data_IF_475814959676
#
_entry.id   IF_475814959676
#
_cell.length_a   1.000
_cell.length_b   1.000
_cell.length_c   1.000
_cell.angle_alpha   90.00
_cell.angle_beta   90.00
_cell.angle_gamma   90.00
#
_symmetry.space_group_name_H-M   'P 1'
#
loop_
_entity.id
_entity.type
_entity.pdbx_description
1 polymer ?
#
# COMPACT_ATOMS: atom_id res chain seq x y z
N UNK A 1 -9.10 6.31 -11.61
CA UNK A 1 -8.66 7.64 -11.50
C UNK A 1 -7.51 7.66 -11.79
N UNK A 2 -7.28 8.46 -12.74
CA UNK A 2 -5.68 8.62 -13.62
C UNK A 2 -4.63 9.38 -12.52
N UNK A 3 -3.52 8.99 -12.71
CA UNK A 3 -2.68 9.61 -11.43
C UNK A 3 -1.96 10.79 -12.38
N UNK A 4 -1.54 11.15 -11.57
CA UNK A 4 -1.19 12.79 -12.14
C UNK A 4 0.90 12.57 -12.74
N UNK A 5 1.53 13.31 -14.02
CA UNK A 5 2.64 13.27 -14.25
C UNK A 5 2.98 14.14 -13.43
N UNK A 6 4.50 14.52 -14.05
CA UNK A 6 4.97 15.40 -13.63
C UNK A 6 4.70 17.01 -13.96
N UNK A 7 4.29 17.06 -14.93
CA UNK A 7 3.26 18.46 -15.22
C UNK A 7 2.06 18.67 -13.83
N UNK A 8 1.67 17.54 -13.75
CA UNK A 8 0.51 17.24 -12.92
C UNK A 8 -1.02 17.30 -13.48
N UNK A 9 -0.64 16.95 -14.56
CA UNK A 9 -1.69 16.33 -15.77
C UNK A 9 -1.85 14.39 -15.79
N UNK A 10 -3.31 14.33 -15.83
CA UNK A 10 -3.44 13.07 -15.93
C UNK A 10 -2.66 11.89 -16.95
N UNK A 11 -2.17 10.92 -16.07
CA UNK A 11 -1.20 9.79 -17.47
C UNK A 11 -1.01 8.54 -16.81
N UNK A 12 -0.83 7.69 -17.34
CA UNK A 12 -0.98 5.94 -17.33
C UNK A 12 -1.16 5.60 -16.36
N UNK A 13 -0.52 6.06 -15.08
CA UNK A 13 -0.71 5.25 -13.81
C UNK A 13 -1.87 5.98 -13.94
N UNK A 14 -2.64 4.84 -12.50
CA UNK A 14 -4.04 4.45 -12.21
C UNK A 14 -3.81 4.25 -10.61
N UNK A 15 -5.06 4.68 -10.20
CA UNK A 15 -5.55 4.23 -8.79
C UNK A 15 -6.89 3.78 -9.05
N UNK A 16 -7.52 1.88 -8.93
CA UNK A 16 -8.09 2.04 -9.06
C UNK A 16 -8.83 1.00 -7.67
N UNK A 17 -10.22 1.73 -7.49
CA UNK A 17 -10.88 1.62 -6.21
C UNK A 17 -12.09 1.21 -6.75
N UNK A 18 -12.49 0.41 -5.42
CA UNK A 18 -13.57 -0.24 -5.26
C UNK A 18 -14.43 -0.05 -3.69
N UNK A 19 -15.64 -0.18 -3.43
CA UNK A 19 -16.43 -0.65 -1.86
C UNK A 19 -16.97 -1.62 -2.13
N UNK A 20 -16.42 -2.57 -1.08
CA UNK A 20 -16.32 -3.90 -1.16
C UNK A 20 -17.29 -4.24 0.03
N UNK A 21 -18.80 -4.84 -0.39
CA UNK A 21 -19.98 -5.22 0.41
C UNK A 21 -18.92 -6.55 1.37
N UNK A 22 -19.00 -6.05 2.68
CA UNK A 22 -17.94 -7.19 3.47
C UNK A 22 -19.30 -7.53 5.04
N UNK A 23 -19.22 -8.82 5.52
CA UNK A 23 -20.05 -9.20 6.95
C UNK A 23 -19.86 -8.03 8.30
N UNK A 24 -18.19 -7.09 7.81
CA UNK A 24 -17.84 -6.01 8.98
C UNK A 24 -18.51 -4.69 8.53
N UNK A 25 -19.29 -4.76 7.10
CA UNK A 25 -19.46 -3.19 6.71
C UNK A 25 -18.64 -3.45 5.06
N UNK A 26 -19.12 -1.66 4.75
CA UNK A 26 -18.53 -1.97 3.67
C UNK A 26 -16.98 -1.41 3.89
N UNK A 27 -16.06 -2.05 2.77
CA UNK A 27 -14.81 -1.64 2.48
C UNK A 27 -14.07 -1.07 1.36
N UNK A 28 -13.89 0.29 1.68
CA UNK A 28 -12.93 1.27 0.73
C UNK A 28 -11.53 0.24 0.53
N UNK A 29 -11.00 -0.05 -0.67
CA UNK A 29 -9.82 -0.41 -1.23
C UNK A 29 -9.52 0.05 -2.14
N UNK A 30 -8.07 0.52 -2.43
CA UNK A 30 -7.30 1.12 -3.51
C UNK A 30 -6.09 0.40 -4.16
N UNK A 31 -5.80 -0.15 -5.34
CA UNK A 31 -4.80 -0.85 -5.95
C UNK A 31 -3.96 0.27 -6.92
N UNK A 32 -2.86 0.42 -6.73
CA UNK A 32 -2.02 1.33 -7.34
C UNK A 32 -1.02 0.98 -7.72
N UNK A 33 -0.19 1.17 -8.96
CA UNK A 33 0.90 1.07 -9.31
C UNK A 33 1.57 2.42 -10.02
N UNK A 34 2.74 2.95 -9.17
CA UNK A 34 3.08 3.92 -9.26
C UNK A 34 4.29 4.21 -10.51
N UNK A 35 4.87 5.90 -10.80
CA UNK A 35 5.59 5.70 -11.77
C UNK A 35 6.84 4.88 -11.17
N UNK A 36 7.33 4.32 -12.68
CA UNK A 36 8.95 3.29 -12.39
C UNK A 36 9.79 4.45 -12.33
N UNK A 37 10.30 5.26 -12.55
CA UNK A 37 11.72 5.64 -12.80
C UNK A 37 11.92 6.32 -12.00
N UNK A 38 13.24 5.84 -11.53
CA UNK A 38 14.37 5.84 -10.05
C UNK A 38 14.57 7.50 -10.23
N UNK A 39 14.72 8.24 -10.88
CA UNK A 39 14.73 9.81 -11.03
C UNK A 39 13.53 10.61 -10.72
N UNK A 40 12.22 10.04 -10.62
CA UNK A 40 11.00 10.56 -10.56
C UNK A 40 10.23 10.90 -9.51
N UNK A 41 10.82 10.81 -8.23
CA UNK A 41 10.58 10.59 -6.82
C UNK A 41 9.13 11.93 -6.60
N UNK A 42 9.38 12.93 -7.43
CA UNK A 42 8.64 14.33 -7.41
C UNK A 42 7.13 13.90 -8.00
N UNK A 43 7.38 13.09 -9.07
CA UNK A 43 6.27 12.23 -9.72
C UNK A 43 5.45 11.80 -8.66
N UNK A 44 6.38 10.58 -8.11
CA UNK A 44 5.52 9.54 -7.14
C UNK A 44 4.72 10.11 -5.87
N UNK A 45 5.55 11.49 -5.48
CA UNK A 45 4.95 12.40 -4.82
C UNK A 45 3.30 13.07 -5.01
N UNK A 46 3.14 13.79 -6.14
CA UNK A 46 2.04 14.45 -6.72
C UNK A 46 0.90 12.88 -7.01
N UNK A 47 1.76 11.73 -7.56
CA UNK A 47 0.63 10.46 -7.56
C UNK A 47 0.06 9.79 -6.31
N UNK A 48 0.56 10.24 -5.09
CA UNK A 48 0.66 9.86 -3.62
C UNK A 48 -0.16 10.87 -2.71
N UNK A 49 0.09 12.14 -3.32
CA UNK A 49 -0.71 13.48 -3.19
C UNK A 49 -2.16 13.30 -3.55
N UNK A 50 -2.94 13.02 -4.54
CA UNK A 50 -4.00 12.48 -5.84
C UNK A 50 -4.37 10.84 -4.73
N UNK A 51 -3.83 10.14 -4.82
CA UNK A 51 -4.44 9.10 -3.51
C UNK A 51 -4.67 9.62 -1.89
N UNK A 52 -4.49 10.66 -1.74
CA UNK A 52 -4.62 11.13 -0.64
C UNK A 52 -5.47 11.71 -0.87
N UNK A 53 -6.21 12.48 -1.45
CA UNK A 53 -7.74 13.06 -2.19
C UNK A 53 -8.32 12.25 -2.31
N UNK A 54 -8.02 10.98 -2.64
CA UNK A 54 -8.85 10.03 -3.37
C UNK A 54 -9.98 9.54 -1.59
N UNK A 55 -8.66 9.11 -1.11
CA UNK A 55 -9.23 8.74 0.53
C UNK A 55 -10.14 9.47 1.09
N UNK A 56 -9.49 10.86 0.98
CA UNK A 56 -11.23 11.91 1.71
C UNK A 56 -12.09 11.93 0.71
N UNK A 57 -11.95 11.61 -0.32
CA UNK A 57 -13.84 11.03 -0.98
C UNK A 57 -14.70 9.52 -0.76
N UNK A 58 -13.69 8.69 -0.45
CA UNK A 58 -14.08 7.57 -0.53
C UNK A 58 -14.56 7.30 1.10
N UNK A 59 -13.94 7.71 2.50
CA UNK A 59 -14.09 7.84 3.60
C UNK A 59 -14.64 8.76 4.05
N UNK A 60 -16.19 8.50 4.73
CA UNK A 60 -17.24 9.50 5.22
C UNK A 60 -17.08 9.59 6.79
N UNK A 61 -16.48 9.37 7.72
CA UNK A 61 -16.38 9.26 8.82
C UNK A 61 -15.15 8.27 9.33
N UNK A 62 -14.00 8.84 9.55
CA UNK A 62 -13.04 8.04 10.25
C UNK A 62 -12.47 7.43 11.65
N UNK A 63 -13.59 8.19 12.18
CA UNK A 63 -13.92 7.34 13.60
C UNK A 63 -15.30 6.28 13.59
N UNK A 64 -16.43 5.86 12.32
CA UNK A 64 -16.95 5.13 12.93
C UNK A 64 -16.92 3.66 11.14
N UNK A 65 -16.47 4.55 10.55
CA UNK A 65 -16.02 3.69 8.97
C UNK A 65 -14.87 2.92 8.80
N UNK A 66 -14.98 1.50 8.11
CA UNK A 66 -14.12 0.78 8.04
C UNK A 66 -12.37 1.81 7.40
N UNK A 67 -11.18 1.36 7.62
CA UNK A 67 -10.34 2.23 6.94
C UNK A 67 -9.84 1.88 5.61
N UNK A 68 -9.56 2.76 5.02
CA UNK A 68 -9.31 2.46 3.38
C UNK A 68 -8.17 1.62 3.61
N UNK A 69 -8.13 0.66 2.81
CA UNK A 69 -7.19 -0.54 2.51
C UNK A 69 -6.43 0.25 1.03
N UNK A 70 -4.88 0.06 1.21
CA UNK A 70 -4.15 0.37 -0.27
C UNK A 70 -3.25 -0.24 -0.19
N UNK A 71 -3.34 -0.97 -1.67
CA UNK A 71 -2.13 -1.89 -2.02
C UNK A 71 -1.84 -1.69 -3.28
N UNK A 72 -0.33 -2.17 -3.92
CA UNK A 72 0.00 -2.22 -4.83
C UNK A 72 1.27 -2.30 -5.21
N UNK A 73 2.52 -1.68 -6.53
CA UNK A 73 3.44 -1.56 -6.42
C UNK A 73 4.07 0.23 -6.76
N UNK A 74 4.50 0.67 -5.24
CA UNK A 74 4.61 2.05 -5.20
C UNK A 74 5.83 2.73 -6.34
N UNK A 75 6.95 1.73 -6.01
CA UNK A 75 7.96 2.04 -7.04
C UNK A 75 9.41 2.13 -6.45
N UNK A 76 8.87 2.65 -5.29
CA UNK A 76 9.31 3.45 -3.71
C UNK A 76 10.03 2.82 -2.54
N UNK A 77 11.41 2.72 -2.35
CA UNK A 77 11.98 2.23 -1.11
C UNK A 77 10.99 2.49 0.78
N UNK A 78 11.05 1.90 1.36
CA UNK A 78 10.46 2.47 2.63
C UNK A 78 10.89 4.16 3.39
N UNK A 79 12.10 4.50 2.98
CA UNK A 79 12.87 5.83 3.34
C UNK A 79 12.55 6.86 2.15
N UNK A 80 11.81 6.42 0.94
CA UNK A 80 11.57 7.31 -0.40
C UNK A 80 10.81 8.65 0.60
N UNK A 81 10.87 9.65 -0.47
CA UNK A 81 10.05 10.90 0.04
C UNK A 81 8.62 10.77 -0.23
N UNK A 82 8.11 10.11 -0.82
CA UNK A 82 6.65 9.38 -1.21
C UNK A 82 5.89 8.82 -0.31
N UNK A 83 7.30 7.71 0.19
CA UNK A 83 6.56 6.74 1.03
C UNK A 83 6.74 7.78 2.98
N UNK A 84 7.50 8.24 3.00
CA UNK A 84 7.82 9.00 4.45
C UNK A 84 6.04 9.90 4.20
N UNK A 85 5.87 10.18 2.98
CA UNK A 85 5.17 11.78 2.67
C UNK A 85 3.24 10.93 3.43
N UNK A 86 3.30 9.69 2.70
CA UNK A 86 1.97 8.59 2.95
C UNK A 86 2.17 8.17 4.53
N UNK A 87 3.14 8.07 5.06
CA UNK A 87 3.28 7.77 6.72
C UNK A 87 3.56 9.07 7.72
N UNK A 88 3.46 10.07 7.25
CA UNK A 88 3.49 11.22 8.01
C UNK A 88 5.14 11.57 8.91
N UNK A 89 6.23 10.68 8.15
CA UNK A 89 7.16 11.46 8.62
C UNK A 89 7.91 12.54 7.59
N UNK A 90 7.30 12.81 7.09
CA UNK A 90 7.50 14.57 6.62
C UNK A 90 5.71 15.02 6.06
N UNK A 91 6.17 16.30 5.44
CA UNK A 91 4.49 17.19 5.28
C UNK A 91 3.09 16.12 4.06
N UNK A 92 2.32 16.47 4.92
CA UNK A 92 1.38 15.13 4.13
C UNK A 92 0.31 16.53 3.47
N UNK A 93 -0.36 15.53 2.51
CA UNK A 93 -1.01 16.62 1.57
C UNK A 93 -2.07 16.72 2.50
N UNK A 94 -2.66 16.16 2.79
CA UNK A 94 -3.97 16.41 3.75
C UNK A 94 -3.67 15.94 5.17
N UNK A 95 -4.40 16.90 5.83
CA UNK A 95 -4.39 16.75 7.48
C UNK A 95 -5.19 15.27 7.58
N UNK A 96 -5.30 14.55 8.59
CA UNK A 96 -5.79 13.44 8.96
C UNK A 96 -5.69 12.48 7.88
N UNK A 97 -5.11 12.10 6.98
CA UNK A 97 -4.75 11.11 6.21
C UNK A 97 -3.31 10.97 6.25
N UNK A 98 -3.02 9.63 7.06
CA UNK A 98 -1.74 8.60 7.25
C UNK A 98 -2.26 7.62 6.82
N UNK A 99 -1.20 7.00 6.44
CA UNK A 99 -0.88 5.70 6.36
C UNK A 99 0.00 4.84 7.22
N UNK A 100 -0.57 3.87 7.86
CA UNK A 100 0.16 2.89 8.11
C UNK A 100 0.71 1.53 7.94
N UNK A 101 2.10 1.49 7.47
CA UNK A 101 2.88 0.38 6.73
C UNK A 101 2.51 -0.74 7.49
N UNK A 102 1.43 -1.63 6.95
CA UNK A 102 1.48 -2.91 7.42
C UNK A 102 3.09 -3.92 7.57
N UNK A 103 3.87 -4.27 6.70
CA UNK A 103 5.39 -4.83 7.20
C UNK A 103 5.61 -3.79 7.81
N UNK A 104 6.08 -2.68 8.14
CA UNK A 104 6.66 -2.24 9.33
C UNK A 104 5.63 -2.26 10.79
N UNK A 105 4.70 -2.93 10.58
CA UNK A 105 3.42 -3.21 11.97
C UNK A 105 3.95 -4.64 12.13
N UNK A 106 4.15 -5.57 11.04
CA UNK A 106 3.78 -7.16 11.46
C UNK A 106 4.96 -8.18 10.49
N UNK A 107 5.27 -7.25 9.42
CA UNK A 107 6.10 -8.07 8.91
C UNK A 107 7.43 -8.69 9.14
N UNK A 108 8.08 -9.71 9.03
CA UNK A 108 9.54 -10.10 9.24
C UNK A 108 10.78 -10.03 7.93
N UNK A 109 11.57 -9.52 8.82
CA UNK A 109 12.65 -8.95 8.22
C UNK A 109 12.53 -7.55 7.10
N UNK A 110 13.00 -7.52 6.30
CA UNK A 110 12.77 -6.48 5.12
C UNK A 110 12.38 -6.58 4.62
N UNK A 111 11.83 -7.50 3.93
CA UNK A 111 10.67 -7.54 2.83
C UNK A 111 10.38 -7.36 1.76
N UNK A 112 11.76 -7.58 1.29
CA UNK A 112 11.89 -7.42 -0.25
C UNK A 112 11.21 -8.23 -1.10
N UNK A 113 9.87 -7.35 -1.74
CA UNK A 113 9.51 -7.65 -2.79
C UNK A 113 10.12 -8.12 -4.18
N UNK A 114 11.22 -6.94 -4.50
CA UNK A 114 12.05 -6.81 -5.67
C UNK A 114 13.71 -7.74 -4.90
N UNK A 115 13.88 -8.87 -5.25
CA UNK A 115 14.79 -9.55 -4.93
C UNK A 115 15.84 -10.56 -5.79
N UNK A 116 16.71 -10.31 -5.48
CA UNK A 116 17.41 -11.55 -6.53
C UNK A 116 17.30 -13.13 -5.92
N UNK A 117 16.38 -13.27 -5.21
CA UNK A 117 15.63 -14.35 -5.25
C UNK A 117 15.26 -14.84 -6.23
N UNK A 118 14.37 -13.77 -6.63
CA UNK A 118 13.63 -14.31 -7.94
C UNK A 118 14.33 -14.53 -9.05
N UNK A 119 14.41 -15.58 -10.14
CA UNK A 119 14.89 -16.13 -10.99
C UNK A 119 14.75 -15.30 -12.16
N UNK A 120 14.04 -13.82 -12.40
CA UNK A 120 13.50 -12.81 -13.32
C UNK A 120 15.04 -11.86 -12.96
N UNK A 121 15.12 -11.70 -12.04
CA UNK A 121 16.11 -11.09 -11.30
C UNK A 121 17.67 -11.21 -10.83
N UNK A 122 17.60 -12.42 -10.99
CA UNK A 122 18.92 -13.03 -10.62
C UNK A 122 20.51 -12.64 -11.06
N UNK A 123 19.99 -11.85 -12.23
CA UNK A 123 21.57 -10.90 -12.74
C UNK A 123 20.90 -9.36 -13.01
N UNK A 124 20.33 -8.62 -11.98
CA UNK A 124 19.75 -7.87 -12.10
C UNK A 124 20.96 -6.80 -11.10
N UNK A 125 21.77 -5.66 -11.66
CA UNK A 125 22.47 -5.30 -10.81
C UNK A 125 22.31 -4.20 -9.70
N UNK A 126 21.08 -4.28 -8.96
CA UNK A 126 20.47 -3.53 -8.54
C UNK A 126 20.63 -4.30 -7.40
N UNK A 127 20.27 -3.52 -5.73
CA UNK A 127 20.11 -4.33 -4.38
C UNK A 127 18.67 -4.60 -4.22
N UNK A 128 18.11 -5.54 -3.34
CA UNK A 128 17.11 -5.93 -3.13
C UNK A 128 16.25 -4.73 -2.52
N UNK A 129 14.96 -4.54 -3.14
CA UNK A 129 13.99 -3.56 -2.31
C UNK A 129 12.70 -4.38 -1.90
N UNK A 130 12.07 -3.50 -0.83
CA UNK A 130 10.42 -3.47 -0.56
C UNK A 130 10.27 -2.25 -1.75
N UNK A 131 9.12 -2.58 -2.69
CA UNK A 131 8.26 -1.77 -3.60
C UNK A 131 7.01 -1.62 -3.82
N UNK A 132 6.72 -2.88 -2.75
CA UNK A 132 4.95 -3.67 -2.79
C UNK A 132 4.72 -3.14 -1.21
N UNK A 133 3.42 -2.50 -1.40
CA UNK A 133 2.82 -2.16 -0.07
C UNK A 133 1.80 -2.67 0.31
N UNK A 134 1.27 -2.69 1.65
CA UNK A 134 -0.13 -2.79 1.80
C UNK A 134 -0.42 -2.03 3.16
N UNK A 135 -0.87 -0.74 2.83
CA UNK A 135 -1.13 0.58 4.09
C UNK A 135 -3.01 0.27 4.21
N UNK A 136 -2.62 0.74 5.72
CA UNK A 136 -4.34 1.02 6.32
C UNK A 136 -3.96 2.46 6.78
N UNK A 137 -5.03 3.46 6.00
CA UNK A 137 -5.22 4.75 6.84
C UNK A 137 -5.81 4.96 8.04
N UNK A 138 -5.36 5.84 8.61
CA UNK A 138 -5.35 6.67 9.88
C UNK A 138 -5.66 7.98 9.99
N UNK A 139 -6.96 8.54 10.94
CA UNK A 139 -6.98 7.96 11.61
C UNK A 139 -8.60 6.85 11.52
N UNK A 140 -8.49 5.91 12.14
CA UNK A 140 -9.74 5.20 12.41
C UNK A 140 -10.14 4.39 13.38
N UNK A 141 -11.30 3.69 13.51
CA UNK A 141 -11.44 2.85 14.67
C UNK A 141 -10.95 1.88 15.39
N UNK A 142 -10.06 1.64 16.30
CA UNK A 142 -9.23 0.51 16.73
C UNK A 142 -9.52 -1.11 17.20
N UNK A 143 -9.30 -1.71 17.09
CA UNK A 143 -8.11 -2.28 15.95
C UNK A 143 -8.54 -2.40 14.35
N UNK A 144 -9.76 -2.09 13.86
CA UNK A 144 -9.65 -2.19 12.32
C UNK A 144 -8.83 -2.35 11.56
N UNK A 145 -8.59 -3.04 10.34
CA UNK A 145 -7.68 -2.69 9.81
C UNK A 145 -5.99 -3.22 10.26
N UNK A 146 -5.84 -3.31 11.29
CA UNK A 146 -4.69 -3.59 12.06
C UNK A 146 -4.13 -4.90 11.78
N UNK A 147 -3.11 -5.55 10.93
CA UNK A 147 -2.45 -6.53 10.83
C UNK A 147 -2.40 -7.35 11.90
N UNK A 148 -2.83 -8.37 11.64
CA UNK A 148 -1.98 -9.70 12.52
C UNK A 148 -0.97 -10.03 12.34
N UNK A 149 -0.76 -10.64 10.73
CA UNK A 149 0.50 -11.36 10.46
C UNK A 149 0.45 -10.51 8.92
N UNK A 150 1.24 -10.55 8.29
CA UNK A 150 2.02 -9.71 7.30
C UNK A 150 3.34 -10.98 6.49
N UNK A 151 2.97 -11.57 5.37
CA UNK A 151 4.14 -12.48 4.89
C UNK A 151 4.34 -12.23 3.29
N UNK A 152 5.47 -12.38 2.42
CA UNK A 152 5.71 -12.32 1.18
C UNK A 152 5.04 -14.03 1.13
N UNK A 153 4.05 -13.92 -0.30
CA UNK A 153 3.64 -14.79 -1.24
C UNK A 153 4.23 -15.08 -2.86
N UNK A 154 4.09 -16.15 -3.26
CA UNK A 154 4.85 -16.24 -4.86
C UNK A 154 6.22 -16.60 -4.55
N UNK A 155 7.07 -16.46 -3.69
CA UNK A 155 8.83 -16.58 -3.57
C UNK A 155 9.19 -17.74 -4.14
N UNK A 156 8.29 -18.71 -4.12
CA UNK A 156 9.24 -20.15 -4.77
C UNK A 156 7.99 -20.10 -5.93
N UNK A 157 9.09 -20.96 -7.01
CA UNK A 157 7.99 -21.26 -7.96
C UNK A 157 7.40 -22.48 -8.47
N UNK A 158 6.27 -22.25 -9.02
CA UNK A 158 5.30 -23.51 -9.11
C UNK A 158 5.25 -24.12 -10.43
N UNK A 159 6.20 -25.35 -10.15
CA UNK A 159 6.23 -26.42 -11.71
C UNK A 159 7.71 -25.13 -12.75
N UNK A 160 8.49 -25.09 -11.93
CA UNK A 160 9.73 -24.03 -12.27
C UNK A 160 9.20 -22.93 -13.22
N UNK A 161 8.59 -22.00 -13.00
CA UNK A 161 7.65 -21.23 -13.08
C UNK A 161 7.57 -20.24 -12.22
N UNK A 162 8.43 -18.62 -11.84
CA UNK A 162 7.99 -17.69 -11.19
C UNK A 162 6.78 -16.69 -11.86
N UNK A 163 5.85 -16.86 -10.82
CA UNK A 163 4.39 -16.06 -10.78
C UNK A 163 5.19 -14.52 -11.01
N UNK A 164 5.59 -13.96 -10.86
CA UNK A 164 6.03 -12.61 -11.37
C UNK A 164 7.47 -12.29 -11.09
N UNK A 165 8.08 -10.89 -11.80
CA UNK A 165 9.25 -10.47 -10.81
C UNK A 165 9.17 -9.72 -9.73
N UNK A 166 8.53 -9.59 -8.94
CA UNK A 166 7.93 -9.53 -7.91
C UNK A 166 7.27 -10.19 -7.10
N UNK A 167 7.60 -10.10 -5.24
CA UNK A 167 6.56 -11.26 -4.57
C UNK A 167 5.55 -10.21 -4.20
N UNK A 168 4.02 -11.02 -3.85
CA UNK A 168 3.30 -10.51 -3.52
C UNK A 168 3.00 -10.40 -1.80
N UNK A 169 2.85 -8.84 -1.41
CA UNK A 169 2.65 -8.78 0.26
C UNK A 169 1.21 -9.61 0.70
N UNK A 170 1.08 -10.06 1.37
CA UNK A 170 0.14 -10.51 1.89
C UNK A 170 -0.19 -9.98 3.62
N UNK A 171 -1.67 -9.76 4.12
CA UNK A 171 -1.30 -9.28 5.05
C UNK A 171 -3.09 -9.93 5.81
N UNK A 172 -3.46 -10.79 6.74
CA UNK A 172 -4.38 -10.72 7.99
C UNK A 172 -4.86 -9.54 8.40
N UNK A 173 -5.45 -9.12 8.49
CA UNK A 173 -6.23 -7.93 9.34
C UNK A 173 -7.68 -8.07 10.19
N UNK A 174 -7.63 -6.92 11.36
CA UNK A 174 -8.98 -7.13 12.53
C UNK A 174 -9.89 -6.59 11.80
N UNK A 175 -11.01 -7.36 11.48
CA UNK A 175 -12.01 -7.06 10.98
C UNK A 175 -13.25 -6.63 12.38
N UNK A 176 -12.91 -6.54 13.19
CA UNK A 176 -13.60 -6.73 14.79
C UNK A 176 -13.65 -5.27 15.44
N UNK A 177 -13.89 -4.91 15.95
CA UNK A 177 -14.06 -3.21 17.34
C UNK A 177 -13.56 -4.14 18.43
N UNK A 178 -13.05 -3.11 19.07
CA UNK A 178 -12.85 -3.71 20.86
C UNK A 178 -13.89 -3.41 21.23
N UNK A 179 -14.15 -4.42 21.99
CA UNK A 179 -15.80 -4.61 22.53
C UNK A 179 -16.64 -5.64 21.90
N UNK A 180 -16.67 -5.71 20.72
CA UNK A 180 -18.01 -6.54 19.70
C UNK A 180 -17.87 -8.33 20.35
N UNK A 181 -16.74 -8.90 21.36
CA UNK A 181 -16.48 -10.12 21.64
C UNK A 181 -18.30 -10.05 22.24
N UNK A 182 -18.91 -10.81 21.60
CA UNK A 182 -20.23 -11.46 22.01
C UNK A 182 -20.03 -11.86 23.90
N UNK A 183 -21.19 -11.23 24.42
CA UNK A 183 -21.70 -11.87 25.61
C UNK A 183 -22.56 -12.96 25.07
#
# INVERSE_FOLDING_TARGET
>A
MALPNAAGEPAHRRALWAVLDTPWGQWPVIGTHLDHRFDESHVRQLQVDAISDLVLTLRNDPTADLPVLIGGDFNAVPDSDEIRRLTGRTAVKNRNVVFADMWELKGDGSGHTWSDRNEYLANANWPNRRLDYLFVTWPRPKPLGNPVRVWLAGVEPVGGVQASDHFAVVADVLTERSGDSNE
#
